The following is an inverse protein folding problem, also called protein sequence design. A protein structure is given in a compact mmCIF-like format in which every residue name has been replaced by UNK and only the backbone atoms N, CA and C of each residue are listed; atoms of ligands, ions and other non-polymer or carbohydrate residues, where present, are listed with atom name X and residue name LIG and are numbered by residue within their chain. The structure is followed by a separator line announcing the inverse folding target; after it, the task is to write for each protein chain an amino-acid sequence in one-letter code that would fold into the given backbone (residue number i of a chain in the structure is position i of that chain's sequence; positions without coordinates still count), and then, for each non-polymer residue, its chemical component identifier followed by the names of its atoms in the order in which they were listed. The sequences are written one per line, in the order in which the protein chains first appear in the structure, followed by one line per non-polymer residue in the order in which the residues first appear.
data_IF_354863876735
#
_entry.id   IF_354863876735
#
_cell.length_a   1.000
_cell.length_b   1.000
_cell.length_c   1.000
_cell.angle_alpha   90.00
_cell.angle_beta   90.00
_cell.angle_gamma   90.00
#
_symmetry.space_group_name_H-M   'P 1'
#
loop_
_entity.id
_entity.type
_entity.pdbx_description
1 polymer ?
#
# COMPACT_ATOMS: atom_id res chain seq x y z
N UNK A 1 14.94 -11.20 12.40
CA UNK A 1 13.86 -11.23 12.86
C UNK A 1 13.27 -11.34 11.61
N UNK A 2 11.97 -12.16 12.18
CA UNK A 2 11.21 -12.63 10.70
C UNK A 2 10.28 -11.76 10.45
N UNK A 3 9.62 -11.27 8.87
CA UNK A 3 8.66 -10.85 8.40
C UNK A 3 7.35 -10.42 9.24
N UNK A 4 6.89 -11.26 9.80
CA UNK A 4 5.47 -11.25 10.52
C UNK A 4 5.85 -11.01 11.93
N UNK A 5 6.96 -11.05 12.97
CA UNK A 5 7.31 -10.36 13.61
C UNK A 5 7.22 -8.60 13.81
N UNK A 6 7.74 -8.11 12.65
CA UNK A 6 7.41 -6.56 12.30
C UNK A 6 6.33 -6.65 12.08
N UNK A 7 5.97 -7.31 11.12
CA UNK A 7 4.48 -6.34 11.05
C UNK A 7 3.27 -6.83 12.55
N UNK A 8 3.68 -7.37 13.53
CA UNK A 8 2.49 -7.52 14.58
C UNK A 8 3.32 -6.18 15.16
N UNK A 9 4.48 -5.98 15.54
CA UNK A 9 5.01 -4.98 16.37
C UNK A 9 4.39 -3.27 15.63
N UNK A 10 4.17 -3.28 14.38
CA UNK A 10 3.64 -2.09 13.67
C UNK A 10 2.53 -1.92 14.46
N UNK A 11 1.64 -3.35 14.10
CA UNK A 11 0.56 -3.13 14.91
C UNK A 11 0.35 -3.00 16.35
N UNK A 12 1.57 -3.77 17.27
CA UNK A 12 1.38 -2.99 18.71
C UNK A 12 1.86 -1.88 18.77
N UNK A 13 2.37 -0.86 17.97
CA UNK A 13 2.71 0.61 18.50
C UNK A 13 1.60 1.13 17.45
N UNK A 14 0.64 1.11 16.51
CA UNK A 14 -0.27 1.71 16.21
C UNK A 14 -1.55 1.57 17.71
N UNK A 15 -1.57 0.55 17.61
CA UNK A 15 -3.00 0.29 19.25
C UNK A 15 -2.53 0.92 20.16
N UNK A 16 -0.59 0.62 20.55
CA UNK A 16 -0.64 1.76 21.29
C UNK A 16 -1.11 3.75 21.61
N UNK A 17 -0.92 3.93 20.10
CA UNK A 17 -0.85 5.41 20.21
C UNK A 17 -2.36 5.34 19.14
N UNK A 18 -3.35 4.88 19.46
CA UNK A 18 -5.16 4.93 18.73
C UNK A 18 -5.07 6.60 19.19
N UNK A 19 -4.94 7.08 20.39
CA UNK A 19 -5.66 7.75 21.08
C UNK A 19 -4.84 9.41 20.97
N UNK A 20 -3.41 8.95 20.09
CA UNK A 20 -2.49 10.26 20.32
C UNK A 20 -2.35 10.24 18.72
N UNK A 21 -0.96 11.08 18.27
CA UNK A 21 -0.64 11.14 16.82
C UNK A 21 0.61 10.25 16.69
N UNK A 22 0.11 9.12 15.18
CA UNK A 22 0.43 8.02 14.68
C UNK A 22 1.83 8.32 13.78
N UNK A 23 3.23 8.23 14.49
CA UNK A 23 3.72 8.72 13.21
C UNK A 23 4.22 7.59 12.54
N UNK A 24 4.15 8.22 11.30
CA UNK A 24 4.35 6.91 10.32
C UNK A 24 5.49 6.80 9.86
N UNK A 25 6.59 7.73 10.12
CA UNK A 25 8.28 7.42 10.10
C UNK A 25 8.34 6.61 11.00
N UNK A 26 7.79 6.20 12.07
CA UNK A 26 8.31 5.28 13.04
C UNK A 26 7.35 3.50 13.03
N UNK A 27 6.53 3.67 12.20
CA UNK A 27 5.83 2.38 11.12
C UNK A 27 6.87 2.00 10.18
N UNK A 28 7.51 2.89 9.36
CA UNK A 28 9.02 2.26 8.66
C UNK A 28 9.85 2.08 8.93
N UNK A 29 10.23 2.40 10.37
CA UNK A 29 11.59 1.60 11.10
C UNK A 29 11.03 0.44 11.71
N UNK A 30 9.82 0.65 12.17
CA UNK A 30 9.55 -0.93 12.48
C UNK A 30 9.27 -2.11 11.69
N UNK A 31 8.99 -1.90 10.15
CA UNK A 31 8.32 -2.36 9.23
C UNK A 31 10.24 -2.70 8.23
N UNK A 32 10.99 -1.90 8.49
CA UNK A 32 12.55 -1.81 7.87
C UNK A 32 11.85 -1.66 6.47
N UNK A 33 10.69 -1.01 5.94
CA UNK A 33 10.87 -0.73 4.72
C UNK A 33 9.87 0.66 4.55
N UNK A 34 9.87 1.28 3.22
CA UNK A 34 8.94 2.27 3.14
C UNK A 34 7.29 2.00 3.87
N UNK A 35 6.97 3.41 4.22
CA UNK A 35 5.57 3.30 4.44
C UNK A 35 4.57 2.77 3.60
N UNK A 36 5.14 3.19 2.27
CA UNK A 36 4.55 3.11 1.33
C UNK A 36 4.15 1.50 1.16
N UNK A 37 5.55 0.85 1.21
CA UNK A 37 5.41 -0.54 1.31
C UNK A 37 4.51 -1.27 2.27
N UNK A 38 4.80 -0.59 3.13
CA UNK A 38 4.05 -1.21 4.65
C UNK A 38 2.80 -1.26 3.82
N UNK A 39 1.78 0.09 4.08
CA UNK A 39 0.58 -0.03 3.72
C UNK A 39 -0.22 -0.59 2.23
N UNK A 40 0.64 -0.74 1.19
CA UNK A 40 0.35 -1.44 0.06
C UNK A 40 0.43 -2.70 0.75
N UNK A 41 1.48 -3.43 1.24
CA UNK A 41 1.33 -4.96 1.88
C UNK A 41 -0.03 -4.61 2.64
N UNK A 42 -0.08 -4.35 3.98
CA UNK A 42 -1.55 -4.37 4.32
C UNK A 42 -2.92 -4.15 4.18
N UNK A 43 -2.72 -3.25 2.91
CA UNK A 43 -3.58 -3.34 2.40
C UNK A 43 -4.24 -4.64 1.56
N UNK A 44 -3.21 -5.32 0.53
CA UNK A 44 -3.27 -6.30 -0.23
C UNK A 44 -3.70 -7.64 0.63
N UNK A 45 -3.18 -7.61 2.06
CA UNK A 45 -3.31 -8.84 2.82
C UNK A 45 -4.59 -8.42 3.60
N UNK A 46 -4.89 -7.42 4.19
CA UNK A 46 -6.45 -7.13 5.06
C UNK A 46 -7.68 -6.51 4.35
N UNK A 47 -6.92 -6.61 2.95
CA UNK A 47 -8.64 -5.88 1.94
C UNK A 47 -9.11 -4.63 2.66
N UNK A 48 -8.26 -3.40 3.69
CA UNK A 48 -8.20 -2.26 3.76
C UNK A 48 -7.67 -1.59 3.80
N UNK A 49 -7.44 -0.35 3.93
CA UNK A 49 -6.88 0.34 3.82
C UNK A 49 -5.98 0.70 5.71
N UNK A 50 -4.54 1.34 6.12
CA UNK A 50 -3.90 1.35 7.14
C UNK A 50 -5.03 2.51 7.93
N UNK A 51 -5.72 3.43 6.80
CA UNK A 51 -6.38 4.63 7.69
C UNK A 51 -7.91 3.71 8.49
N UNK A 52 -8.10 3.05 7.03
CA UNK A 52 -10.01 2.74 7.63
C UNK A 52 -9.37 1.76 8.71
N UNK A 53 -8.54 0.66 9.04
CA UNK A 53 -8.02 -0.11 10.11
C UNK A 53 -8.44 0.91 11.88
N UNK A 54 -7.16 1.73 11.64
CA UNK A 54 -7.43 3.38 12.08
C UNK A 54 -8.45 3.32 13.19
N UNK A 55 -9.26 3.93 12.03
CA UNK A 55 -10.09 4.65 12.24
C UNK A 55 -11.74 4.09 13.11
N UNK A 56 -11.69 2.31 12.32
CA UNK A 56 -12.36 1.47 13.09
C UNK A 56 -11.97 1.19 14.15
N UNK A 57 -10.34 1.10 14.83
CA UNK A 57 -10.19 0.60 16.38
C UNK A 57 -10.32 1.69 17.05
N UNK A 58 -10.33 3.14 16.67
CA UNK A 58 -10.38 4.59 17.38
C UNK A 58 -11.69 4.86 17.59
N UNK A 59 -12.62 4.08 16.64
CA UNK A 59 -14.46 3.75 17.10
C UNK A 59 -14.72 3.30 17.77
N UNK A 60 -13.99 1.64 17.31
CA UNK A 60 -14.70 0.63 18.82
C UNK A 60 -14.13 1.50 20.17
N UNK A 61 -12.87 1.66 20.17
CA UNK A 61 -12.86 2.06 21.31
C UNK A 61 -13.60 3.28 22.01
N UNK A 62 -13.89 4.31 21.17
CA UNK A 62 -14.47 5.09 21.63
C UNK A 62 -16.14 4.82 22.26
N UNK A 63 -16.53 3.67 21.16
CA UNK A 63 -17.78 2.77 21.72
C UNK A 63 -17.54 2.20 23.30
N UNK A 64 -16.71 1.36 23.85
CA UNK A 64 -16.33 0.96 24.69
C UNK A 64 -16.21 1.86 26.22
N UNK A 65 -15.54 3.16 25.28
CA UNK A 65 -15.50 3.97 26.49
C UNK A 65 -16.50 4.80 27.00
N UNK A 66 -17.83 5.07 25.77
CA UNK A 66 -19.16 5.13 26.18
C UNK A 66 -19.60 5.10 27.46
N UNK A 67 -19.82 3.42 27.23
CA UNK A 67 -20.71 2.58 27.63
C UNK A 67 -20.10 2.27 29.26
N UNK A 68 -18.54 2.46 28.96
CA UNK A 68 -18.09 2.13 31.12
C UNK A 68 -17.86 3.21 31.24
N UNK A 69 -17.59 4.39 31.05
CA UNK A 69 -17.55 5.87 31.80
C UNK A 69 -18.70 7.26 31.17
N UNK A 70 -19.07 8.11 32.09
CA UNK A 70 -19.40 9.27 31.96
C UNK A 70 -18.77 10.05 31.15
N UNK A 71 -17.69 9.64 30.29
CA UNK A 71 -16.82 10.99 29.80
C UNK A 71 -17.74 11.95 28.19
N UNK A 72 -17.27 12.78 28.09
CA UNK A 72 -18.24 14.05 27.17
C UNK A 72 -17.75 13.12 25.67
N UNK A 73 -18.82 13.19 25.09
CA UNK A 73 -18.33 13.13 23.46
C UNK A 73 -17.57 13.72 22.93
N UNK A 74 -17.59 15.17 23.32
CA UNK A 74 -16.77 16.22 23.36
C UNK A 74 -15.08 15.97 23.55
N UNK A 75 -15.25 15.53 24.87
CA UNK A 75 -13.70 15.07 24.88
C UNK A 75 -13.16 13.91 24.59
N UNK A 76 -13.97 12.80 24.42
CA UNK A 76 -14.09 11.44 23.27
C UNK A 76 -13.28 11.95 21.75
N UNK A 77 -13.90 12.48 20.99
CA UNK A 77 -13.77 13.15 19.82
C UNK A 77 -12.40 13.90 19.88
N UNK A 78 -11.75 14.77 20.55
CA UNK A 78 -10.54 15.49 20.87
C UNK A 78 -9.48 13.86 21.33
N UNK A 79 -9.94 13.13 22.40
CA UNK A 79 -9.11 11.88 22.67
C UNK A 79 -8.76 11.24 21.14
N UNK A 80 -9.72 10.81 20.58
CA UNK A 80 -9.03 9.81 19.56
C UNK A 80 -8.87 10.83 18.07
N UNK A 81 -8.76 12.06 18.03
CA UNK A 81 -8.10 12.67 17.24
C UNK A 81 -8.85 13.63 16.15
N UNK A 82 -10.53 13.90 16.60
CA UNK A 82 -11.11 14.26 15.78
C UNK A 82 -11.23 15.69 15.76
N UNK A 83 -11.28 16.67 14.41
CA UNK A 83 -11.31 18.13 14.95
C UNK A 83 -12.36 18.59 15.44
N UNK A 84 -13.40 18.01 15.58
CA UNK A 84 -14.56 18.34 15.44
C UNK A 84 -15.94 17.50 16.56
N UNK A 85 -16.77 17.71 17.45
CA UNK A 85 -17.54 16.32 18.00
C UNK A 85 -18.85 16.26 17.09
N UNK A 86 -18.90 17.08 15.98
CA UNK A 86 -19.67 16.96 14.34
C UNK A 86 -18.96 15.58 13.82
N UNK A 87 -18.02 16.11 13.20
CA UNK A 87 -16.56 15.02 12.49
C UNK A 87 -17.03 13.94 12.58
N UNK A 88 -16.47 13.53 14.86
CA UNK A 88 -16.92 12.40 15.23
C UNK A 88 -18.07 12.38 15.42
N UNK A 89 -19.45 12.61 15.95
CA UNK A 89 -20.44 11.99 15.30
C UNK A 89 -20.66 11.43 14.09
N UNK A 90 -20.13 12.16 12.74
CA UNK A 90 -20.63 11.37 11.66
C UNK A 90 -20.05 10.34 11.25
N UNK A 91 -18.26 10.29 11.89
CA UNK A 91 -18.01 9.01 11.53
C UNK A 91 -18.05 7.98 12.24
N UNK A 92 -18.33 8.35 14.16
CA UNK A 92 -19.66 6.98 14.72
C UNK A 92 -20.49 6.44 13.94
N UNK A 93 -21.67 7.34 14.09
CA UNK A 93 -23.18 7.05 13.18
C UNK A 93 -22.54 6.00 11.72
N UNK A 94 -21.60 6.67 10.88
CA UNK A 94 -21.49 5.82 9.67
C UNK A 94 -20.77 4.24 9.98
N UNK A 95 -19.69 3.93 11.61
CA UNK A 95 -19.53 2.90 11.51
C UNK A 95 -20.83 1.99 12.09
N UNK A 96 -21.27 2.83 13.61
CA UNK A 96 -21.96 1.87 14.45
C UNK A 96 -23.49 2.04 13.80
N UNK A 97 -23.63 2.89 13.32
CA UNK A 97 -25.29 3.02 12.95
C UNK A 97 -26.14 3.80 13.66
N UNK A 98 -25.55 4.14 14.80
CA UNK A 98 -26.11 5.01 16.00
C UNK A 98 -25.45 6.19 16.37
N UNK A 99 -26.02 6.89 17.15
CA UNK A 99 -25.40 8.71 17.45
C UNK A 99 -24.30 8.16 18.43
N UNK A 100 -23.02 9.05 18.84
CA UNK A 100 -22.68 8.34 20.42
C UNK A 100 -23.34 8.66 21.47
N UNK A 101 -24.08 9.92 21.85
CA UNK A 101 -25.06 9.47 23.33
C UNK A 101 -26.37 8.46 23.07
N UNK A 102 -26.39 8.30 22.07
CA UNK A 102 -27.60 7.00 21.70
C UNK A 102 -26.61 5.50 21.97
N UNK A 103 -25.44 5.29 22.04
CA UNK A 103 -24.56 4.51 22.27
C UNK A 103 -24.68 3.76 23.69
N UNK A 104 -24.41 4.98 24.46
CA UNK A 104 -24.81 4.54 25.80
C UNK A 104 -25.53 3.99 26.58
N UNK A 105 -26.91 3.49 25.66
CA UNK A 105 -28.00 3.26 25.92
C UNK A 105 -28.03 1.59 26.25
N UNK A 106 -28.26 0.52 27.05
CA UNK A 106 -28.64 -0.76 27.28
C UNK A 106 -29.28 -0.92 26.31
N UNK A 107 -28.37 -2.01 25.30
CA UNK A 107 -29.84 -2.70 24.55
C UNK A 107 -29.24 -2.37 22.65
N UNK A 108 -28.29 -1.09 22.67
CA UNK A 108 -27.73 -0.41 21.18
C UNK A 108 -26.68 -1.82 20.79
N UNK A 109 -27.11 -2.21 19.73
CA UNK A 109 -26.22 -2.65 18.82
C UNK A 109 -25.12 -1.63 18.39
N UNK A 110 -23.77 -2.48 18.57
CA UNK A 110 -22.81 -1.63 18.37
C UNK A 110 -21.54 -2.54 17.71
N UNK A 111 -20.87 -2.33 16.47
CA UNK A 111 -19.82 -2.59 15.67
C UNK A 111 -18.72 -2.68 16.04
N UNK A 112 -18.37 -3.99 16.66
CA UNK A 112 -17.20 -4.59 17.34
C UNK A 112 -15.75 -4.96 16.05
N UNK A 113 -14.83 -3.88 15.96
CA UNK A 113 -13.89 -4.11 15.08
C UNK A 113 -12.41 -4.79 15.94
N UNK A 114 -12.32 -6.12 16.20
CA UNK A 114 -10.80 -6.33 17.13
C UNK A 114 -9.61 -6.07 16.46
N UNK A 115 -8.41 -6.10 17.42
CA UNK A 115 -7.52 -5.72 17.03
C UNK A 115 -6.77 -6.79 15.92
N UNK A 116 -5.92 -6.20 15.02
CA UNK A 116 -5.77 -7.44 14.23
C UNK A 116 -4.44 -7.89 14.56
N UNK A 117 -4.41 -9.01 14.19
CA UNK A 117 -2.95 -10.01 14.11
C UNK A 117 -2.92 -10.50 13.08
N UNK A 118 -1.41 -10.01 12.48
CA UNK A 118 -0.66 -11.16 11.33
C UNK A 118 -0.36 -12.42 11.54
N UNK A 119 -0.72 -13.86 11.22
CA UNK A 119 -0.60 -14.90 11.11
C UNK A 119 0.09 -15.18 9.78
N UNK A 120 1.08 -15.55 9.22
CA UNK A 120 1.71 -16.09 8.36
C UNK A 120 2.06 -17.78 8.09
N UNK A 121 0.39 -18.44 7.34
CA UNK A 121 1.47 -19.67 7.67
C UNK A 121 1.81 -20.55 6.20
N UNK A 122 2.88 -20.82 6.07
CA UNK A 122 3.17 -21.50 4.71
C UNK A 122 2.43 -22.42 4.48
N UNK A 123 1.91 -22.20 3.22
CA UNK A 123 0.90 -23.48 2.79
C UNK A 123 1.96 -23.38 1.28
N UNK A 124 2.71 -24.58 1.42
CA UNK A 124 3.50 -24.92 0.12
C UNK A 124 2.66 -25.58 -0.99
N UNK A 125 1.05 -25.29 -1.03
CA UNK A 125 -0.24 -25.76 -1.44
C UNK A 125 -0.44 -24.84 -2.62
N UNK A 126 0.49 -23.78 -3.27
CA UNK A 126 0.22 -22.84 -4.82
C UNK A 126 1.65 -22.54 -5.40
N UNK A 127 1.52 -23.31 -6.65
CA UNK A 127 2.44 -23.26 -7.45
C UNK A 127 2.75 -21.33 -7.48
N UNK A 128 3.47 -21.06 -7.63
CA UNK A 128 3.72 -19.55 -8.19
C UNK A 128 5.35 -19.22 -8.80
N UNK A 129 5.93 -18.80 -10.45
CA UNK A 129 6.44 -18.60 -10.30
C UNK A 129 7.17 -17.09 -10.53
N UNK A 130 8.00 -17.50 -10.18
CA UNK A 130 9.23 -16.80 -10.04
C UNK A 130 10.81 -16.36 -10.52
N UNK A 131 11.16 -15.63 -10.60
CA UNK A 131 12.63 -15.45 -11.19
C UNK A 131 13.54 -14.65 -10.37
N UNK A 132 14.49 -14.63 -10.36
CA UNK A 132 15.55 -13.51 -9.74
C UNK A 132 16.37 -12.97 -11.13
N UNK A 133 16.01 -11.34 -11.30
CA UNK A 133 16.85 -10.63 -12.20
C UNK A 133 17.82 -9.77 -11.41
N UNK A 134 18.89 -9.84 -11.95
CA UNK A 134 19.87 -8.66 -12.00
C UNK A 134 20.22 -7.51 -12.89
N UNK A 135 19.25 -6.11 -12.56
CA UNK A 135 19.26 -5.46 -13.57
C UNK A 135 20.65 -4.00 -13.39
N UNK A 136 21.29 -3.38 -14.56
CA UNK A 136 22.03 -2.67 -14.14
C UNK A 136 21.56 -1.52 -14.04
N UNK A 137 21.96 -0.35 -12.98
CA UNK A 137 20.69 0.91 -13.70
C UNK A 137 19.87 1.22 -14.48
N UNK A 138 18.84 1.64 -15.23
CA UNK A 138 17.87 1.97 -16.15
C UNK A 138 17.02 3.20 -15.47
N UNK A 139 16.37 3.37 -16.68
CA UNK A 139 15.49 4.99 -15.93
C UNK A 139 14.20 4.68 -16.95
N UNK A 140 13.45 4.71 -15.95
CA UNK A 140 11.35 5.21 -16.65
C UNK A 140 10.93 6.56 -17.41
N UNK A 141 10.57 6.90 -18.39
CA UNK A 141 9.61 8.09 -18.73
C UNK A 141 8.66 8.44 -17.97
N UNK A 142 7.70 8.75 -17.86
CA UNK A 142 6.19 8.85 -17.82
C UNK A 142 5.62 10.36 -17.03
N UNK A 143 4.28 9.91 -16.82
CA UNK A 143 3.17 11.13 -16.39
C UNK A 143 3.87 10.32 -14.88
N UNK A 144 3.53 11.74 -14.24
CA UNK A 144 4.04 11.56 -13.07
C UNK A 144 2.56 12.74 -12.32
N UNK A 145 1.88 12.00 -10.98
CA UNK A 145 0.71 12.46 -10.00
C UNK A 145 1.20 12.50 -8.84
N UNK A 146 0.80 13.37 -7.95
CA UNK A 146 0.87 13.21 -6.58
C UNK A 146 -0.41 12.49 -5.72
N UNK A 147 -0.30 10.94 -5.36
CA UNK A 147 -1.55 10.84 -5.03
C UNK A 147 -1.48 10.35 -3.31
N UNK A 148 -3.05 11.05 -2.95
CA UNK A 148 -3.13 10.65 -1.71
C UNK A 148 -3.69 9.06 -1.27
N UNK A 149 -2.68 8.13 -0.11
CA UNK A 149 -2.67 7.27 -0.06
C UNK A 149 -4.03 6.55 0.39
N UNK A 150 -5.07 7.35 0.71
CA UNK A 150 -6.28 6.89 0.92
C UNK A 150 -7.30 6.93 -0.01
N UNK A 151 -6.86 7.81 -1.03
CA UNK A 151 -7.33 7.59 -2.19
C UNK A 151 -6.89 6.72 -3.34
N UNK A 152 -5.79 6.19 -3.29
CA UNK A 152 -4.60 5.35 -4.63
C UNK A 152 -5.76 4.46 -5.23
N UNK A 153 -6.53 3.71 -4.45
CA UNK A 153 -7.70 2.71 -5.56
C UNK A 153 -8.28 3.20 -5.87
N UNK A 154 -8.84 4.69 -6.02
CA UNK A 154 -9.45 5.48 -6.61
C UNK A 154 -8.96 5.95 -7.70
N UNK A 155 -8.33 7.25 -7.41
CA UNK A 155 -7.31 7.70 -8.40
C UNK A 155 -6.50 7.29 -9.55
N UNK A 156 -5.80 5.81 -8.92
CA UNK A 156 -4.78 5.11 -9.76
C UNK A 156 -5.84 4.85 -10.55
N UNK A 157 -6.89 4.07 -11.03
CA UNK A 157 -7.65 3.72 -11.99
C UNK A 157 -7.98 4.61 -13.28
N UNK A 158 -8.07 5.81 -12.33
CA UNK A 158 -8.67 6.77 -13.61
C UNK A 158 -7.48 7.82 -14.21
N UNK A 159 -6.30 7.29 -13.55
CA UNK A 159 -5.00 7.69 -14.17
C UNK A 159 -4.93 6.78 -15.11
N UNK A 160 -5.01 5.75 -15.17
CA UNK A 160 -4.92 4.89 -16.17
C UNK A 160 -5.91 4.88 -17.33
N UNK A 161 -7.38 5.13 -17.23
CA UNK A 161 -8.31 5.11 -17.96
C UNK A 161 -7.78 7.09 -18.46
N UNK A 162 -7.61 8.03 -18.16
CA UNK A 162 -6.92 9.24 -18.66
C UNK A 162 -5.72 9.43 -19.65
N UNK A 163 -4.86 8.17 -19.28
CA UNK A 163 -3.52 8.34 -20.01
C UNK A 163 -4.15 7.67 -21.54
N UNK A 164 -5.09 6.54 -21.26
CA UNK A 164 -5.54 5.67 -22.50
C UNK A 164 -6.50 7.01 -23.57
N UNK A 165 -7.16 7.93 -22.82
CA UNK A 165 -8.18 8.70 -23.67
C UNK A 165 -7.27 9.64 -24.35
N UNK A 166 -6.16 9.81 -23.53
CA UNK A 166 -5.39 11.40 -24.04
C UNK A 166 -4.00 10.29 -24.88
N UNK A 167 -3.66 9.21 -25.00
CA UNK A 167 -2.99 8.67 -26.48
C UNK A 167 -1.73 8.89 -25.59
N UNK A 168 -1.43 8.74 -24.31
CA UNK A 168 -0.35 8.60 -23.77
C UNK A 168 0.31 7.51 -23.49
N UNK A 169 -0.09 6.47 -23.61
CA UNK A 169 0.52 5.01 -24.05
C UNK A 169 0.98 4.84 -25.52
N UNK A 170 0.73 5.50 -26.64
CA UNK A 170 1.43 5.62 -27.83
C UNK A 170 2.45 6.10 -28.01
N UNK A 171 2.37 7.42 -26.72
CA UNK A 171 3.62 8.71 -26.36
C UNK A 171 4.72 7.57 -25.84
N UNK A 172 4.42 7.03 -24.83
CA UNK A 172 4.70 6.00 -23.96
C UNK A 172 5.48 4.85 -25.02
N UNK A 173 5.34 4.23 -25.80
CA UNK A 173 5.83 3.18 -26.90
C UNK A 173 6.41 3.69 -27.73
N UNK A 174 6.03 4.78 -28.12
CA UNK A 174 7.16 5.26 -29.19
C UNK A 174 8.58 5.55 -28.54
N UNK A 175 8.84 6.22 -27.15
CA UNK A 175 9.72 6.16 -26.58
C UNK A 175 10.65 4.95 -25.91
N UNK A 176 10.06 3.90 -26.01
CA UNK A 176 10.65 2.96 -25.20
C UNK A 176 11.90 1.85 -25.30
N UNK A 177 12.71 1.69 -24.58
CA UNK A 177 14.40 0.82 -24.73
C UNK A 177 13.81 -0.18 -25.37
N UNK A 178 13.84 -0.56 -26.65
CA UNK A 178 13.64 -2.29 -26.75
C UNK A 178 15.27 -3.22 -26.38
N UNK A 179 14.25 -4.05 -26.35
CA UNK A 179 15.50 -5.46 -25.80
C UNK A 179 15.42 -4.73 -24.25
N UNK A 180 14.92 -4.22 -23.63
CA UNK A 180 15.28 -4.49 -22.12
C UNK A 180 14.43 -4.92 -21.48
N UNK A 181 14.67 -6.01 -20.19
CA UNK A 181 13.94 -7.34 -19.65
C UNK A 181 12.65 -6.49 -19.61
N UNK A 182 12.59 -5.15 -18.86
CA UNK A 182 10.90 -5.09 -18.53
C UNK A 182 10.51 -4.50 -19.81
N UNK A 183 9.60 -4.96 -20.25
CA UNK A 183 9.00 -4.05 -21.63
C UNK A 183 7.64 -3.32 -21.77
N UNK A 184 6.99 -3.55 -20.82
CA UNK A 184 5.15 -3.32 -20.55
C UNK A 184 5.19 -2.10 -20.17
N UNK A 185 4.16 -1.03 -20.08
CA UNK A 185 3.51 0.10 -19.14
C UNK A 185 3.91 -0.25 -18.01
N UNK A 186 4.41 1.00 -17.40
CA UNK A 186 4.70 0.69 -15.78
C UNK A 186 3.86 1.25 -15.29
N UNK A 187 3.04 0.80 -14.36
CA UNK A 187 3.12 1.06 -12.53
C UNK A 187 3.78 1.36 -11.63
N UNK A 188 4.08 2.45 -11.56
CA UNK A 188 5.52 2.34 -10.30
C UNK A 188 5.35 3.83 -9.54
N UNK A 189 5.24 3.49 -8.11
CA UNK A 189 5.02 3.80 -6.96
C UNK A 189 5.84 4.63 -6.33
N UNK A 190 6.78 5.89 -6.41
CA UNK A 190 7.94 6.28 -6.34
C UNK A 190 7.47 7.02 -5.12
N UNK A 191 8.54 7.46 -3.92
CA UNK A 191 9.06 8.47 -3.10
C UNK A 191 7.83 9.43 -1.94
N UNK A 192 7.54 8.28 -1.37
CA UNK A 192 6.51 8.59 -0.22
C UNK A 192 7.67 8.94 0.84
N UNK A 193 7.76 10.23 1.42
CA UNK A 193 8.65 10.94 2.03
C UNK A 193 8.77 10.32 3.46
N UNK A 194 9.66 9.44 3.74
CA UNK A 194 9.60 8.26 5.06
C UNK A 194 8.55 8.48 6.01
N UNK A 195 7.38 8.17 6.01
CA UNK A 195 5.94 8.62 6.90
C UNK A 195 6.38 10.00 7.55
N UNK A 196 6.16 10.65 6.67
CA UNK A 196 6.18 12.21 6.76
C UNK A 196 4.78 12.49 6.38
N UNK A 197 4.49 12.00 4.58
CA UNK A 197 3.26 12.62 3.70
C UNK A 197 2.22 11.39 3.74
N UNK A 198 1.24 11.26 3.86
CA UNK A 198 -0.37 10.35 3.37
C UNK A 198 0.00 10.47 2.07
N UNK A 199 1.09 11.05 1.04
CA UNK A 199 1.05 10.85 -0.32
C UNK A 199 2.24 10.44 -0.72
N UNK A 200 2.30 9.97 -1.87
CA UNK A 200 3.27 8.76 -3.01
C UNK A 200 2.93 9.69 -4.43
N UNK A 201 3.99 9.48 -5.38
CA UNK A 201 4.63 9.98 -6.56
C UNK A 201 4.09 8.86 -7.20
N UNK A 202 2.86 8.41 -8.29
CA UNK A 202 2.66 7.68 -9.18
C UNK A 202 2.86 7.90 -10.30
N UNK A 203 3.72 7.23 -11.13
CA UNK A 203 4.06 7.64 -12.47
C UNK A 203 4.10 6.57 -12.88
N UNK A 204 3.05 6.53 -13.99
CA UNK A 204 2.82 6.07 -15.36
C UNK A 204 3.92 6.02 -16.32
N UNK A 205 4.45 4.81 -16.61
CA UNK A 205 5.76 5.17 -17.33
C UNK A 205 6.34 3.86 -18.31
N UNK A 206 7.67 3.77 -18.96
CA UNK A 206 7.87 3.19 -19.52
C UNK A 206 9.39 3.15 -19.32
N UNK A 207 10.09 2.22 -19.49
CA UNK A 207 11.87 1.79 -19.96
C UNK A 207 12.40 2.99 -21.04
N UNK A 208 13.53 3.64 -20.70
CA UNK A 208 13.65 4.87 -21.78
C UNK A 208 14.79 5.51 -21.60
N UNK A 209 15.51 5.30 -22.36
CA UNK A 209 16.67 6.13 -22.11
C UNK A 209 17.02 7.55 -22.91
N UNK A 210 15.56 8.15 -23.53
CA UNK A 210 15.34 9.18 -24.69
C UNK A 210 15.25 10.06 -23.58
N UNK A 211 15.06 11.83 -24.05
CA UNK A 211 14.52 12.78 -23.13
C UNK A 211 13.10 12.58 -22.57
N UNK A 212 12.67 13.02 -21.41
CA UNK A 212 11.03 13.12 -21.38
C UNK A 212 10.48 13.35 -22.89
N UNK A 213 9.49 13.57 -22.86
CA UNK A 213 7.97 14.09 -23.83
C UNK A 213 7.75 15.45 -23.01
N UNK A 214 7.60 16.28 -23.32
CA UNK A 214 6.26 17.32 -22.87
C UNK A 214 5.43 16.88 -22.21
N UNK A 215 5.67 17.67 -20.78
CA UNK A 215 4.83 17.19 -19.70
C UNK A 215 5.09 15.85 -18.98
N UNK A 216 6.71 15.48 -19.04
CA UNK A 216 6.77 13.81 -18.44
C UNK A 216 7.42 14.05 -17.81
N UNK A 217 8.12 13.21 -16.89
CA UNK A 217 9.58 13.22 -15.86
C UNK A 217 10.03 11.90 -16.11
N UNK A 218 11.50 11.81 -15.56
CA UNK A 218 12.25 10.80 -15.93
C UNK A 218 12.45 9.88 -13.92
N UNK A 219 12.63 9.13 -13.74
CA UNK A 219 12.56 8.48 -12.53
C UNK A 219 13.89 6.92 -13.23
N UNK A 220 14.92 7.47 -11.50
CA UNK A 220 16.20 6.40 -12.29
C UNK A 220 16.07 5.37 -11.77
N UNK A 221 16.36 3.85 -11.58
CA UNK A 221 16.39 2.93 -10.56
C UNK A 221 18.31 2.29 -10.35
N UNK A 222 18.87 2.36 -9.78
CA UNK A 222 19.75 1.93 -9.56
C UNK A 222 20.12 0.65 -9.96
N UNK A 223 21.37 -0.05 -10.25
CA UNK A 223 21.67 -1.32 -10.17
C UNK A 223 21.33 -1.87 -9.16
N UNK A 224 20.29 -3.31 -9.12
CA UNK A 224 19.56 -4.31 -7.91
C UNK A 224 19.05 -5.39 -8.53
N UNK A 225 19.11 -5.92 -7.44
CA UNK A 225 18.37 -7.81 -7.91
C UNK A 225 16.45 -7.11 -7.57
N UNK A 226 15.86 -8.34 -8.40
CA UNK A 226 14.79 -8.02 -8.05
C UNK A 226 13.75 -9.76 -8.32
N UNK A 227 12.62 -9.59 -7.70
CA UNK A 227 12.20 -10.69 -7.63
C UNK A 227 10.66 -10.21 -8.68
N UNK A 228 10.83 -11.67 -9.79
CA UNK A 228 9.33 -11.22 -10.72
C UNK A 228 8.74 -12.11 -10.94
N UNK A 229 7.50 -12.03 -10.49
CA UNK A 229 6.47 -12.67 -10.37
C UNK A 229 5.56 -12.98 -12.17
N UNK A 230 5.11 -13.85 -12.83
CA UNK A 230 4.42 -14.31 -14.22
C UNK A 230 2.68 -14.03 -12.71
N UNK A 231 1.93 -12.53 -13.78
CA UNK A 231 0.74 -12.45 -13.49
C UNK A 231 0.01 -12.41 -14.67
N UNK A 232 -1.52 -12.92 -14.07
CA UNK A 232 -1.92 -13.23 -15.63
C UNK A 232 -2.43 -11.79 -16.43
N UNK A 233 -3.10 -11.68 -17.25
CA UNK A 233 -3.87 -10.38 -17.82
C UNK A 233 -5.17 -9.73 -17.35
N UNK A 234 -5.53 -10.66 -16.71
CA UNK A 234 -6.44 -9.71 -15.61
C UNK A 234 -6.17 -8.79 -14.62
N UNK A 235 -6.45 -7.40 -14.43
CA UNK A 235 -6.22 -7.09 -13.57
C UNK A 235 -6.23 -7.45 -11.92
N UNK A 236 -7.31 -8.20 -11.57
CA UNK A 236 -7.25 -8.75 -10.59
C UNK A 236 -6.20 -9.80 -9.87
N UNK A 237 -5.62 -10.30 -11.00
CA UNK A 237 -4.31 -11.20 -10.90
C UNK A 237 -3.17 -10.62 -10.06
N UNK A 238 -2.95 -9.33 -10.19
CA UNK A 238 -1.87 -8.55 -10.15
C UNK A 238 -1.94 -8.22 -8.67
N UNK A 239 -3.34 -7.85 -8.09
CA UNK A 239 -3.55 -8.04 -6.50
C UNK A 239 -3.10 -9.40 -5.81
N UNK A 240 -3.67 -10.51 -6.54
CA UNK A 240 -3.10 -11.74 -6.43
C UNK A 240 -1.94 -11.95 -5.64
N UNK A 241 -1.11 -11.44 -7.37
CA UNK A 241 0.15 -11.55 -7.04
C UNK A 241 1.40 -10.93 -6.08
N UNK A 242 0.88 -9.71 -5.33
CA UNK A 242 1.19 -9.06 -4.36
C UNK A 242 0.76 -9.59 -3.03
N UNK A 243 -0.93 -10.10 -2.87
CA UNK A 243 -0.58 -10.92 -1.83
C UNK A 243 -0.02 -12.37 -1.48
N UNK A 244 0.33 -13.08 -2.54
CA UNK A 244 1.01 -13.56 -2.26
C UNK A 244 2.83 -13.74 -2.46
N UNK A 245 3.16 -12.52 -3.15
CA UNK A 245 4.47 -11.66 -2.36
C UNK A 245 4.81 -11.94 -1.44
N UNK A 246 3.81 -10.93 -0.42
CA UNK A 246 3.68 -10.96 1.13
C UNK A 246 3.79 -11.96 2.12
N UNK A 247 2.69 -12.83 1.72
CA UNK A 247 1.79 -13.70 2.79
C UNK A 247 2.66 -15.12 2.47
N UNK A 248 3.45 -15.03 0.91
CA UNK A 248 3.91 -16.84 1.15
C UNK A 248 5.15 -16.81 0.25
N UNK A 249 5.39 -15.51 -0.42
CA UNK A 249 7.00 -15.81 -0.50
C UNK A 249 8.37 -15.03 0.05
N UNK A 250 7.91 -13.89 0.26
CA UNK A 250 8.80 -13.16 1.42
C UNK A 250 9.15 -13.71 2.81
N UNK A 251 7.96 -14.01 3.56
CA UNK A 251 8.32 -15.06 4.94
C UNK A 251 8.84 -16.44 4.88
N UNK A 252 9.23 -16.69 3.57
CA UNK A 252 9.57 -18.00 3.23
C UNK A 252 11.33 -17.99 2.65
N UNK A 253 11.33 -16.74 1.98
CA UNK A 253 12.37 -16.17 1.38
C UNK A 253 13.65 -16.17 2.00
N UNK A 254 14.92 -15.57 1.45
CA UNK A 254 16.00 -15.16 1.86
C UNK A 254 16.53 -13.79 1.74
N UNK A 255 15.25 -13.26 1.24
CA UNK A 255 15.32 -11.70 1.17
C UNK A 255 14.52 -10.39 1.77
N UNK A 256 15.02 -9.54 1.62
CA UNK A 256 13.96 -8.59 2.50
C UNK A 256 13.83 -7.14 1.30
N UNK A 257 12.32 -7.04 1.33
CA UNK A 257 12.44 -5.93 0.11
C UNK A 257 13.08 -4.52 -0.18
N UNK A 258 14.31 -4.22 -0.99
CA UNK A 258 14.84 -3.14 -1.13
C UNK A 258 14.25 -2.09 -0.92
N UNK A 259 15.24 -0.99 -0.91
CA UNK A 259 14.19 0.39 -0.57
C UNK A 259 14.68 1.35 -1.94
N UNK A 260 13.54 0.80 -2.54
CA UNK A 260 13.51 1.47 -4.19
C UNK A 260 11.54 0.70 -4.58
N UNK A 261 11.01 1.62 -5.45
CA UNK A 261 9.66 1.39 -5.71
C UNK A 261 9.69 0.09 -6.51
N UNK A 262 8.53 -0.97 -6.47
CA UNK A 262 8.43 -1.76 -6.73
C UNK A 262 7.27 -1.35 -8.02
N UNK A 263 7.68 -1.94 -9.39
CA UNK A 263 6.83 -1.97 -10.84
C UNK A 263 6.02 -2.90 -10.90
N UNK A 264 4.86 -2.78 -11.47
CA UNK A 264 3.83 -3.39 -11.59
C UNK A 264 3.75 -2.94 -13.60
N UNK A 265 4.48 -4.19 -14.14
CA UNK A 265 4.79 -4.12 -15.48
C UNK A 265 3.28 -4.87 -16.29
N UNK A 266 3.42 -3.65 -17.59
CA UNK A 266 1.51 -4.42 -17.86
C UNK A 266 2.18 -4.59 -19.34
N UNK A 267 2.30 -5.61 -19.81
CA UNK A 267 2.84 -6.08 -21.44
C UNK A 267 1.63 -5.76 -22.31
N UNK A 268 1.48 -5.70 -23.72
CA UNK A 268 1.27 -5.81 -24.76
C UNK A 268 -0.06 -6.88 -24.26
N UNK A 269 -1.05 -6.52 -24.77
CA UNK A 269 -2.59 -7.35 -24.46
C UNK A 269 -2.10 -8.49 -24.70
N UNK A 270 -1.91 -8.78 -26.38
CA UNK A 270 -1.74 -9.93 -26.94
C UNK A 270 -0.65 -11.20 -26.14
N UNK A 271 0.03 -10.95 -25.48
CA UNK A 271 0.44 -11.74 -24.62
C UNK A 271 -0.14 -12.21 -23.26
N UNK A 272 -1.51 -11.77 -23.32
CA UNK A 272 -1.95 -12.46 -21.84
C UNK A 272 -1.82 -12.13 -20.40
N UNK A 273 -0.31 -12.01 -20.56
CA UNK A 273 0.57 -11.54 -19.48
C UNK A 273 0.73 -10.47 -18.53
N UNK A 274 1.22 -10.23 -17.42
CA UNK A 274 2.11 -9.24 -16.98
C UNK A 274 3.01 -9.52 -15.81
N UNK A 275 3.67 -8.69 -15.46
CA UNK A 275 4.64 -8.80 -14.06
C UNK A 275 4.58 -7.77 -13.19
N UNK A 276 4.95 -8.33 -12.14
CA UNK A 276 5.23 -7.64 -10.88
C UNK A 276 6.57 -7.74 -10.48
N UNK A 277 7.60 -6.81 -10.67
CA UNK A 277 8.47 -6.52 -10.36
C UNK A 277 8.98 -6.43 -8.76
N UNK A 278 9.31 -6.89 -7.84
CA UNK A 278 9.73 -6.47 -6.56
C UNK A 278 11.57 -6.06 -6.17
N UNK A 279 11.89 -5.06 -5.73
CA UNK A 279 13.16 -4.89 -5.65
C UNK A 279 13.80 -5.74 -4.30
N UNK A 280 14.80 -6.51 -4.42
CA UNK A 280 15.11 -6.94 -3.32
C UNK A 280 16.37 -7.07 -2.51
N UNK A 281 16.72 -7.15 -1.51
CA UNK A 281 18.07 -7.21 -0.91
C UNK A 281 18.43 -8.65 -0.22
N UNK A 282 19.37 -9.27 -0.32
CA UNK A 282 19.41 -10.45 0.97
C UNK A 282 19.51 -9.86 2.22
N UNK A 283 18.93 -11.07 3.05
CA UNK A 283 18.55 -11.13 4.42
C UNK A 283 20.24 -11.32 5.12
N UNK A 284 20.81 -10.12 5.24
CA UNK A 284 21.83 -10.24 6.32
C UNK A 284 22.21 -11.89 7.08
N UNK A 285 22.62 -12.51 6.92
CA UNK A 285 23.43 -13.56 7.69
C UNK A 285 23.42 -12.24 9.22
N UNK A 286 22.73 -13.12 10.46
CA UNK A 286 22.67 -12.76 11.41
C UNK A 286 23.80 -13.68 12.25
#
# INVERSE_FOLDING_TARGET
MNWGTRMNQVIDYIEENLAEEIVYSQIAKIACCSIYHFQRMFSSITEISLAEYIRRRRLTLAAYELQSSPIKVVDLALKYGYESPEAFTRAFHSLHGVTPSAARQAGVNLKDYPRLTFQFSIKGAVEMNYRLEKLDAFQVVGVKERVNMKEAFHIVPQLWGRAREQGTFETLWNVRREGHPVRGILGVCADGDFGKNEAFDYVLSIVSDQNPPEGMTKLAFPESTWVVFDVGGNPMEMQKAWQQFYADWLPASAYDPAYLPAIECYLPPEENKNELWVPVVSKSAE
#
